data_IF_151651759198
#
_entry.id   IF_151651759198
#
_cell.length_a   1.000
_cell.length_b   1.000
_cell.length_c   1.000
_cell.angle_alpha   90.00
_cell.angle_beta   90.00
_cell.angle_gamma   90.00
#
_symmetry.space_group_name_H-M   'P 1'
#
loop_
_entity.id
_entity.type
_entity.pdbx_description
1 polymer ?
#
# COMPACT_ATOMS: atom_id res chain seq x y z
N UNK A 1 -4.10 11.98 24.47
CA UNK A 1 -4.41 10.31 23.83
C UNK A 1 -3.43 9.60 23.89
N UNK A 2 -3.23 8.15 24.03
CA UNK A 2 -1.95 7.31 23.76
C UNK A 2 -1.68 7.27 22.79
N UNK A 3 -0.65 7.57 22.10
CA UNK A 3 -0.49 6.71 21.12
C UNK A 3 -0.79 4.90 20.68
N UNK A 4 -0.86 4.99 19.45
CA UNK A 4 -1.06 3.18 19.19
C UNK A 4 0.64 2.74 19.84
N UNK A 5 0.13 1.33 19.68
CA UNK A 5 0.75 0.14 20.39
C UNK A 5 0.97 -0.43 18.71
N UNK A 6 2.21 -1.15 18.88
CA UNK A 6 2.80 -2.23 17.81
C UNK A 6 1.61 -3.02 17.71
N UNK A 7 1.61 -3.82 18.93
CA UNK A 7 0.10 -4.87 18.79
C UNK A 7 -1.10 -4.03 17.84
N UNK A 8 -1.62 -3.22 18.13
CA UNK A 8 -2.85 -2.74 17.20
C UNK A 8 -2.31 -2.07 16.13
N UNK A 9 -1.44 -2.13 15.36
CA UNK A 9 -0.63 -1.64 14.52
C UNK A 9 -0.48 -2.97 13.67
N UNK A 10 -0.17 -4.30 14.57
CA UNK A 10 -0.25 -5.53 13.78
C UNK A 10 -2.07 -6.11 13.04
N UNK A 11 -2.84 -5.61 14.58
CA UNK A 11 -4.42 -6.23 14.44
C UNK A 11 -5.20 -5.82 12.93
N UNK A 12 -4.36 -4.31 12.71
CA UNK A 12 -4.92 -3.55 11.61
C UNK A 12 -4.47 -4.20 10.22
N UNK A 13 -2.99 -4.35 10.39
CA UNK A 13 -2.90 -4.77 9.37
C UNK A 13 -3.18 -6.49 9.18
N UNK A 14 -3.43 -7.34 10.02
CA UNK A 14 -3.76 -8.30 9.75
C UNK A 14 -5.41 -8.22 9.59
N UNK A 15 -6.45 -7.15 10.47
CA UNK A 15 -7.73 -6.77 9.62
C UNK A 15 -7.94 -6.62 8.06
N UNK A 16 -6.88 -5.76 7.45
CA UNK A 16 -6.56 -5.21 6.36
C UNK A 16 -6.68 -6.05 5.38
N UNK A 17 -5.64 -6.98 5.27
CA UNK A 17 -5.42 -8.71 4.82
C UNK A 17 -6.40 -9.41 4.60
N UNK A 18 -7.30 -10.09 5.78
CA UNK A 18 -8.48 -10.62 5.89
C UNK A 18 -9.48 -9.93 4.89
N UNK A 19 -10.09 -9.01 5.30
CA UNK A 19 -10.90 -8.08 4.10
C UNK A 19 -10.54 -7.66 2.67
N UNK A 20 -9.07 -7.48 2.42
CA UNK A 20 -9.06 -7.26 1.00
C UNK A 20 -9.06 -8.98 0.06
N UNK A 21 -8.82 -9.84 1.21
CA UNK A 21 -8.42 -10.80 0.67
C UNK A 21 -9.97 -11.43 0.37
N UNK A 22 -10.98 -11.15 0.47
CA UNK A 22 -12.36 -11.31 0.42
C UNK A 22 -12.75 -10.68 -0.63
N UNK A 23 -12.17 -9.53 -1.04
CA UNK A 23 -12.78 -8.89 -1.92
C UNK A 23 -12.76 -9.59 -3.17
N UNK A 24 -13.26 -9.93 -4.41
CA UNK A 24 -13.00 -10.65 -5.85
C UNK A 24 -11.80 -9.65 -6.94
N UNK A 25 -12.47 -8.46 -6.68
CA UNK A 25 -11.17 -7.24 -7.27
C UNK A 25 -10.41 -7.13 -7.16
N UNK A 26 -9.83 -7.42 -5.39
CA UNK A 26 -8.74 -7.37 -4.90
C UNK A 26 -7.65 -8.37 -5.62
N UNK A 27 -6.63 -8.34 -6.66
CA UNK A 27 -5.79 -9.54 -6.68
C UNK A 27 -4.27 -9.53 -6.02
N UNK A 28 -3.97 -8.78 -5.37
CA UNK A 28 -3.20 -8.59 -4.39
C UNK A 28 -2.84 -7.19 -3.51
N UNK A 29 -2.24 -7.54 -2.38
CA UNK A 29 -1.93 -6.65 -1.52
C UNK A 29 -0.36 -6.40 -0.76
N UNK A 30 0.18 -5.79 -1.04
CA UNK A 30 1.64 -5.30 -0.73
C UNK A 30 2.08 -4.00 0.26
N UNK A 31 3.14 -4.65 0.63
CA UNK A 31 3.57 -3.79 2.06
C UNK A 31 4.79 -2.64 1.53
N UNK A 32 4.53 -1.73 1.91
CA UNK A 32 6.21 -0.64 1.42
C UNK A 32 6.48 0.13 2.57
N UNK A 33 7.29 0.77 2.11
CA UNK A 33 7.82 0.98 3.08
C UNK A 33 8.72 0.16 4.19
N UNK A 34 8.71 1.11 5.75
CA UNK A 34 9.08 0.01 6.70
C UNK A 34 8.54 -1.36 6.79
N UNK A 35 7.08 -0.87 6.36
CA UNK A 35 6.29 -2.37 6.59
C UNK A 35 7.01 -3.44 5.94
N UNK A 36 7.51 -3.73 5.00
CA UNK A 36 8.25 -4.31 3.97
C UNK A 36 9.48 -4.96 4.48
N UNK A 37 9.93 -4.62 5.86
CA UNK A 37 11.12 -4.94 6.58
C UNK A 37 10.82 -4.94 7.88
N UNK A 38 9.77 -5.28 8.24
CA UNK A 38 9.50 -5.64 9.93
C UNK A 38 9.21 -4.17 10.73
N UNK A 39 8.99 -3.01 10.25
CA UNK A 39 9.08 -2.05 11.08
C UNK A 39 10.02 -1.75 12.22
N UNK A 40 11.18 -0.97 11.69
CA UNK A 40 12.30 -0.41 12.70
C UNK A 40 11.58 0.44 13.74
N UNK A 41 10.58 1.43 13.35
CA UNK A 41 10.14 2.15 14.28
C UNK A 41 8.92 1.56 14.97
N UNK A 42 8.76 1.68 16.37
CA UNK A 42 7.10 1.41 17.22
C UNK A 42 6.06 2.44 16.33
N UNK A 43 6.37 3.76 16.18
CA UNK A 43 5.52 4.90 15.28
C UNK A 43 5.88 4.62 14.31
N UNK A 44 5.86 3.61 13.38
CA UNK A 44 5.91 3.35 11.59
C UNK A 44 4.72 3.33 11.52
N UNK A 45 4.12 4.12 10.31
CA UNK A 45 2.77 4.15 9.55
C UNK A 45 2.84 2.67 8.80
N UNK A 46 1.53 2.39 8.54
CA UNK A 46 1.20 1.67 7.89
C UNK A 46 0.75 2.18 6.14
N UNK A 47 2.06 1.11 5.44
CA UNK A 47 2.13 2.23 4.16
C UNK A 47 2.20 0.99 2.97
N UNK A 48 0.84 0.81 2.22
CA UNK A 48 0.76 -0.24 1.30
C UNK A 48 0.03 -0.15 -0.14
N UNK A 49 0.00 -0.63 -0.78
CA UNK A 49 -0.63 -0.58 -1.97
C UNK A 49 -1.61 -2.11 -2.54
N UNK A 50 -2.83 -1.63 -2.55
CA UNK A 50 -3.82 -2.65 -2.81
C UNK A 50 -3.48 -2.39 -4.83
N UNK A 51 -3.65 -4.06 -5.49
CA UNK A 51 -3.21 -3.68 -6.80
C UNK A 51 -4.67 -4.69 -7.11
N UNK A 52 -5.56 -4.28 -7.95
CA UNK A 52 -7.04 -4.58 -8.02
C UNK A 52 -7.00 -5.21 -9.91
N UNK A 53 -7.81 -5.34 -10.08
CA UNK A 53 -8.04 -6.35 -11.50
C UNK A 53 -8.53 -5.54 -12.45
N UNK A 54 -9.09 -4.19 -12.35
CA UNK A 54 -9.16 -3.12 -13.20
C UNK A 54 -9.48 -2.27 -13.16
N UNK A 55 -8.95 -0.86 -13.48
CA UNK A 55 -9.62 0.25 -13.25
C UNK A 55 -10.72 0.92 -13.24
N UNK A 56 -11.63 -0.24 -14.57
CA UNK A 56 -12.91 0.03 -13.74
C UNK A 56 -13.69 -0.41 -12.51
N UNK A 57 -12.87 -0.93 -11.49
CA UNK A 57 -13.33 -1.59 -10.64
C UNK A 57 -13.03 -0.77 -9.29
N UNK A 58 -11.80 0.42 -9.61
CA UNK A 58 -11.06 1.47 -8.49
C UNK A 58 -12.14 1.65 -7.80
N UNK A 59 -13.16 2.33 -8.60
CA UNK A 59 -14.21 3.28 -7.40
C UNK A 59 -14.98 2.44 -6.16
N UNK A 60 -15.22 1.25 -6.97
CA UNK A 60 -16.14 0.46 -5.93
C UNK A 60 -14.86 -0.31 -4.51
N UNK A 61 -14.22 -0.74 -5.11
CA UNK A 61 -12.56 -1.29 -4.00
C UNK A 61 -12.04 -0.22 -3.57
N UNK A 62 -12.22 1.38 -3.52
CA UNK A 62 -11.61 2.13 -3.07
C UNK A 62 -13.10 2.43 -1.55
N UNK A 63 -14.26 2.12 -2.33
CA UNK A 63 -15.32 2.56 -1.38
C UNK A 63 -15.39 1.16 -0.42
N UNK A 64 -15.00 -0.27 -0.60
CA UNK A 64 -15.25 -1.17 -0.30
C UNK A 64 -14.14 -1.06 1.21
N UNK A 65 -13.05 -0.98 0.70
CA UNK A 65 -11.76 -0.84 1.49
C UNK A 65 -12.14 0.45 2.86
N UNK A 66 -12.87 1.70 2.63
CA UNK A 66 -13.17 2.55 3.25
C UNK A 66 -14.30 2.27 4.39
N UNK A 67 -14.77 1.52 3.65
CA UNK A 67 -16.19 0.97 4.77
C UNK A 67 -15.84 -0.09 5.59
N UNK A 68 -14.84 -0.69 5.34
CA UNK A 68 -14.65 -1.88 6.24
C UNK A 68 -13.73 -1.13 7.28
N UNK A 69 -12.77 -0.01 6.81
CA UNK A 69 -11.98 0.24 7.73
C UNK A 69 -12.67 1.11 8.64
N UNK A 70 -13.85 1.76 8.18
CA UNK A 70 -14.83 2.43 9.48
C UNK A 70 -15.65 1.70 10.22
N UNK A 71 -15.77 0.32 10.10
CA UNK A 71 -16.88 -0.51 10.56
C UNK A 71 -15.50 -0.86 12.01
N UNK A 72 -14.58 -0.86 12.28
CA UNK A 72 -13.75 -1.40 13.00
C UNK A 72 -12.79 -0.65 13.83
N UNK A 73 -12.27 1.06 13.33
CA UNK A 73 -11.56 2.03 13.85
C UNK A 73 -12.47 3.20 13.62
N UNK A 74 -11.99 4.07 14.46
CA UNK A 74 -12.09 5.98 14.48
C UNK A 74 -10.91 6.50 14.15
N UNK A 75 -11.58 7.36 13.09
CA UNK A 75 -10.70 8.33 12.77
C UNK A 75 -10.64 9.61 12.39
N UNK A 76 -9.74 10.35 13.20
CA UNK A 76 -9.53 11.93 13.35
C UNK A 76 -9.11 12.72 11.80
N UNK A 77 -8.93 12.03 10.66
CA UNK A 77 -8.82 12.30 9.96
C UNK A 77 -8.48 11.52 8.22
N UNK A 78 -8.41 12.15 7.82
CA UNK A 78 -9.20 11.54 5.95
C UNK A 78 -8.73 12.17 5.11
N UNK A 79 -7.58 11.94 3.98
CA UNK A 79 -7.58 12.57 2.84
C UNK A 79 -7.35 11.69 1.62
N UNK A 80 -7.94 11.98 0.41
CA UNK A 80 -8.07 11.43 -0.97
C UNK A 80 -7.23 12.43 -1.44
N UNK A 81 -5.80 11.70 -2.03
CA UNK A 81 -5.04 12.73 -3.28
C UNK A 81 -5.50 11.88 -4.68
N UNK A 82 -6.41 12.25 -5.49
CA UNK A 82 -6.90 11.61 -6.51
C UNK A 82 -5.67 11.25 -7.39
N UNK A 83 -5.17 12.46 -7.65
CA UNK A 83 -3.99 12.08 -8.50
C UNK A 83 -3.12 11.61 -8.40
N UNK A 84 -2.48 10.41 -6.88
CA UNK A 84 -2.35 9.10 -7.12
C UNK A 84 -2.56 8.02 -6.64
N UNK A 85 -4.10 8.57 -6.66
CA UNK A 85 -5.13 7.24 -6.24
C UNK A 85 -4.55 6.78 -4.89
N UNK A 86 -4.55 7.44 -4.10
CA UNK A 86 -4.17 7.47 -2.33
C UNK A 86 -5.12 7.86 -1.22
N UNK A 87 -5.50 7.04 -0.60
CA UNK A 87 -5.77 7.55 0.52
C UNK A 87 -5.51 7.48 1.86
N UNK A 88 -5.24 8.67 2.67
CA UNK A 88 -4.61 9.20 4.14
C UNK A 88 -5.11 8.69 5.22
N UNK A 89 -5.72 7.86 6.07
CA UNK A 89 -6.15 7.59 7.26
C UNK A 89 -5.32 8.04 8.65
N UNK A 90 -6.09 8.68 9.73
CA UNK A 90 -5.04 8.63 10.75
C UNK A 90 -6.18 8.46 11.77
N UNK A 91 -5.72 7.25 12.67
CA UNK A 91 -7.18 7.17 13.65
C UNK A 91 -6.67 7.42 14.45
N UNK A 92 -7.74 7.64 15.63
CA UNK A 92 -7.92 8.11 16.80
C UNK A 92 -6.52 7.86 17.93
N UNK A 93 -5.91 7.23 18.40
CA UNK A 93 -4.49 6.97 18.29
C UNK A 93 -3.27 7.03 17.18
N UNK A 94 -3.28 7.96 16.73
CA UNK A 94 -2.36 8.02 15.55
C UNK A 94 -1.60 7.50 14.74
N UNK A 95 -2.47 6.28 14.31
CA UNK A 95 -1.69 5.15 13.49
C UNK A 95 -1.87 6.23 12.07
N UNK A 96 -1.09 6.09 11.35
CA UNK A 96 -1.35 6.76 10.33
C UNK A 96 -1.12 5.50 9.00
N UNK A 97 -2.88 5.09 8.56
CA UNK A 97 -2.92 4.33 7.06
C UNK A 97 -2.90 4.71 5.41
N UNK A 98 -2.08 4.74 4.78
CA UNK A 98 -1.56 5.19 3.80
C UNK A 98 -2.20 4.15 2.82
N UNK A 99 -3.06 4.36 1.80
CA UNK A 99 -3.40 2.97 1.17
C UNK A 99 -3.31 3.66 -0.71
N UNK A 100 -2.00 3.12 -1.31
CA UNK A 100 -2.29 3.24 -2.91
C UNK A 100 -2.77 2.31 -3.29
N UNK A 101 -3.39 2.99 -4.53
CA UNK A 101 -4.71 1.89 -5.38
C UNK A 101 -3.98 1.81 -7.21
N UNK A 102 -3.82 0.26 -7.58
CA UNK A 102 -3.27 0.09 -9.19
C UNK A 102 -3.87 -1.16 -9.50
N UNK A 103 -3.76 -0.95 -11.04
CA UNK A 103 -4.38 -2.17 -11.53
C UNK A 103 -3.11 -3.21 -11.37
N UNK A 104 -3.25 -4.17 -10.80
CA UNK A 104 -2.19 -5.49 -11.02
C UNK A 104 -1.12 -5.60 -12.02
N UNK A 105 -1.79 -4.97 -13.11
CA UNK A 105 -1.35 -5.51 -14.54
C UNK A 105 -0.15 -4.51 -15.03
N UNK A 106 -0.16 -3.24 -13.75
CA UNK A 106 0.70 -2.06 -13.82
C UNK A 106 1.71 -2.17 -12.19
N UNK A 107 2.12 -2.93 -11.71
CA UNK A 107 2.62 -3.70 -10.71
C UNK A 107 4.08 -3.03 -10.86
N UNK A 108 4.78 -2.67 -10.26
CA UNK A 108 5.93 -1.91 -10.14
C UNK A 108 6.66 -1.94 -9.07
N UNK A 109 7.84 -2.03 -9.00
CA UNK A 109 9.01 -1.86 -7.82
C UNK A 109 9.92 -0.64 -8.28
N UNK A 110 9.60 0.49 -7.73
CA UNK A 110 10.80 1.91 -7.51
C UNK A 110 11.38 1.71 -6.57
N UNK A 111 11.45 1.36 -5.23
CA UNK A 111 11.74 1.17 -4.23
C UNK A 111 12.81 0.03 -3.77
N UNK A 112 13.74 -0.43 -2.94
CA UNK A 112 14.29 -1.46 -3.16
C UNK A 112 13.32 -2.70 -2.15
N UNK A 113 12.88 -2.13 -1.29
CA UNK A 113 12.33 -2.93 -0.34
C UNK A 113 10.50 -3.47 -0.45
N UNK A 114 10.07 -4.25 -0.55
CA UNK A 114 8.71 -4.41 -0.81
C UNK A 114 8.00 -5.52 -0.45
N UNK A 115 7.02 -6.07 0.13
CA UNK A 115 6.90 -7.29 1.09
C UNK A 115 4.92 -7.34 0.38
N UNK A 116 5.23 -8.79 -0.55
CA UNK A 116 3.70 -9.11 -1.01
C UNK A 116 3.22 -10.13 0.12
N UNK A 117 1.88 -9.28 0.38
CA UNK A 117 1.20 -10.21 1.85
C UNK A 117 0.23 -10.85 0.73
N UNK A 118 -0.31 -10.95 -0.08
CA UNK A 118 -1.19 -11.92 -0.65
C UNK A 118 -0.68 -11.33 -2.46
N UNK A 119 -1.27 -12.69 -3.19
CA UNK A 119 -1.43 -12.37 -4.50
C UNK A 119 -1.88 -13.50 -5.04
N UNK A 120 -3.11 -13.11 -5.75
CA UNK A 120 -3.99 -14.10 -6.50
C UNK A 120 -3.68 -14.41 -7.52
N UNK A 121 -2.77 -13.26 -8.38
CA UNK A 121 -2.44 -13.69 -9.80
C UNK A 121 -1.25 -14.76 -9.78
N UNK A 122 -0.69 -14.36 -8.89
CA UNK A 122 0.81 -15.39 -8.56
C UNK A 122 1.88 -14.58 -9.88
N UNK A 123 1.82 -13.08 -10.27
CA UNK A 123 2.78 -12.13 -10.71
C UNK A 123 3.23 -11.20 -10.17
N UNK A 124 2.62 -10.60 -9.28
CA UNK A 124 3.17 -9.15 -8.67
C UNK A 124 4.02 -9.13 -8.32
N UNK A 125 5.17 -9.97 -7.92
CA UNK A 125 6.32 -10.51 -7.07
C UNK A 125 7.05 -9.98 -8.47
N UNK A 126 6.76 -10.98 -9.36
CA UNK A 126 8.08 -10.62 -10.30
C UNK A 126 7.78 -9.37 -11.12
N UNK A 127 6.87 -9.10 -11.16
CA UNK A 127 6.58 -7.57 -12.28
C UNK A 127 7.33 -6.74 -11.38
N UNK A 128 7.45 -6.65 -9.88
CA UNK A 128 8.43 -5.73 -9.22
C UNK A 128 9.51 -5.80 -9.09
N UNK A 129 10.19 -7.50 -9.18
CA UNK A 129 11.38 -7.39 -9.53
C UNK A 129 12.16 -6.83 -10.83
N UNK A 130 11.21 -7.19 -12.00
CA UNK A 130 11.70 -6.86 -12.84
C UNK A 130 12.17 -5.34 -12.65
N UNK A 131 10.89 -4.37 -12.72
CA UNK A 131 10.84 -3.22 -12.72
C UNK A 131 12.15 -2.59 -12.09
N UNK A 132 12.38 -3.34 -10.63
CA UNK A 132 13.11 -2.88 -9.66
C UNK A 132 14.91 -2.87 -10.28
N UNK A 133 15.17 -4.08 -11.24
CA UNK A 133 15.88 -4.39 -11.79
C UNK A 133 16.02 -3.39 -13.17
N UNK A 134 15.13 -3.03 -13.92
CA UNK A 134 15.10 -2.24 -14.98
C UNK A 134 15.83 -0.51 -14.90
N UNK A 135 15.43 -0.05 -13.34
CA UNK A 135 15.68 1.25 -12.40
C UNK A 135 17.24 0.73 -12.22
N UNK A 136 17.44 0.06 -11.41
CA UNK A 136 18.68 0.00 -11.15
C UNK A 136 20.04 -0.08 -12.60
N UNK A 137 19.73 -0.57 -13.45
CA UNK A 137 20.75 -0.42 -14.51
C UNK A 137 20.54 0.61 -15.22
N UNK A 138 19.59 1.41 -14.95
CA UNK A 138 19.31 2.88 -15.55
C UNK A 138 19.69 3.66 -14.85
N UNK A 139 19.99 3.75 -13.43
CA UNK A 139 20.36 5.12 -12.52
C UNK A 139 21.53 4.66 -11.70
N UNK A 140 22.08 6.03 -11.24
CA UNK A 140 23.15 6.05 -10.06
C UNK A 140 22.25 5.89 -8.95
N UNK A 141 22.81 5.20 -7.98
CA UNK A 141 21.69 4.83 -6.21
C UNK A 141 21.19 6.19 -6.07
N UNK A 142 22.18 7.46 -5.99
CA UNK A 142 21.38 8.50 -5.39
C UNK A 142 19.74 8.80 -5.55
N UNK A 143 19.91 7.88 -7.58
CA UNK A 143 18.98 9.24 -8.46
C UNK A 143 18.07 8.08 -8.09
N UNK A 144 18.02 6.50 -7.75
CA UNK A 144 17.18 5.50 -7.46
C UNK A 144 16.43 5.80 -6.18
N UNK A 145 16.52 6.28 -5.16
CA UNK A 145 15.56 6.70 -4.28
C UNK A 145 14.73 8.24 -4.65
N UNK A 146 15.09 9.13 -4.73
CA UNK A 146 14.83 9.90 -5.02
C UNK A 146 13.68 9.92 -6.73
N UNK A 147 13.68 9.16 -7.74
CA UNK A 147 13.16 8.34 -8.80
C UNK A 147 11.90 7.93 -8.72
N UNK A 148 12.25 6.69 -7.62
CA UNK A 148 11.52 5.60 -6.87
C UNK A 148 9.98 6.42 -6.49
N UNK A 149 10.27 6.87 -5.33
CA UNK A 149 9.15 8.17 -4.92
C UNK A 149 8.14 8.44 -6.35
N UNK A 150 8.82 9.33 -6.80
CA UNK A 150 7.81 10.21 -7.80
C UNK A 150 7.50 9.39 -8.77
N UNK A 151 8.13 8.17 -9.28
CA UNK A 151 7.31 7.38 -10.17
C UNK A 151 6.78 6.49 -9.49
N UNK A 152 6.55 5.48 -8.42
CA UNK A 152 5.87 4.73 -7.64
C UNK A 152 4.43 5.62 -7.95
N UNK A 153 4.54 6.74 -7.64
CA UNK A 153 3.14 8.04 -6.75
C UNK A 153 2.55 7.83 -8.36
N UNK A 154 3.12 8.31 -9.79
CA UNK A 154 2.88 8.86 -10.82
C UNK A 154 2.05 7.22 -11.63
N UNK A 155 2.52 5.84 -11.46
CA UNK A 155 2.13 4.64 -11.57
C UNK A 155 0.72 4.45 -11.23
N UNK A 156 0.58 5.12 -9.94
CA UNK A 156 -0.81 5.04 -9.59
C UNK A 156 -1.92 6.04 -9.46
N UNK A 157 -1.70 6.63 -10.89
CA UNK A 157 -2.66 7.31 -11.68
C UNK A 157 -3.57 6.70 -12.36
#
# INVERSE_FOLDING_TARGET
MPLFSTAFRKDVMDYIVSFAQQNEHIVALVAVGSGSYGYIDELSDLDMVIAIDSDENLRAVMDYVSSQLYKRLNFIYFKQVPERRLHVYLTDNYLEIDIGYGAYTSAAAFRKNWKVLFDKSGTVDQAMRISWERIKANTSDGQIAECADAVWHNLMH
#
